data_IF_951694370408
#
_entry.id   IF_951694370408
#
_cell.length_a   1.000
_cell.length_b   1.000
_cell.length_c   1.000
_cell.angle_alpha   90.00
_cell.angle_beta   90.00
_cell.angle_gamma   90.00
#
_symmetry.space_group_name_H-M   'P 1'
#
loop_
_entity.id
_entity.type
_entity.pdbx_description
1 polymer ?
#
# COMPACT_ATOMS: atom_id res chain seq x y z
N UNK A 1 -29.01 -18.75 -29.12
CA UNK A 1 -27.39 -18.17 -29.61
C UNK A 1 -26.55 -17.15 -28.42
N UNK A 2 -25.21 -18.09 -28.00
CA UNK A 2 -24.24 -17.76 -27.24
C UNK A 2 -23.92 -16.35 -27.11
N UNK A 3 -23.65 -14.97 -26.39
CA UNK A 3 -23.57 -14.41 -26.41
C UNK A 3 -22.12 -14.17 -26.49
N UNK A 4 -20.96 -14.15 -27.06
CA UNK A 4 -20.01 -13.75 -26.54
C UNK A 4 -19.58 -12.20 -26.22
N UNK A 5 -20.55 -11.61 -25.29
CA UNK A 5 -19.42 -10.35 -25.00
C UNK A 5 -18.76 -10.23 -23.81
N UNK A 6 -18.08 -10.97 -23.19
CA UNK A 6 -17.58 -10.67 -21.82
C UNK A 6 -16.25 -9.91 -22.13
N UNK A 7 -15.92 -10.03 -23.35
CA UNK A 7 -14.29 -9.34 -23.41
C UNK A 7 -14.28 -7.81 -23.97
N UNK A 8 -15.12 -7.47 -25.18
CA UNK A 8 -15.24 -6.53 -25.39
C UNK A 8 -15.75 -5.18 -24.35
N UNK A 9 -16.64 -5.89 -23.39
CA UNK A 9 -16.92 -4.96 -22.03
C UNK A 9 -16.08 -4.33 -21.69
N UNK A 10 -15.19 -5.48 -21.18
CA UNK A 10 -13.96 -5.11 -20.43
C UNK A 10 -13.10 -4.62 -20.77
N UNK A 11 -12.89 -4.56 -22.49
CA UNK A 11 -11.95 -3.45 -22.78
C UNK A 11 -12.81 -2.17 -23.22
N UNK A 12 -13.79 -1.67 -23.78
CA UNK A 12 -14.20 -0.53 -23.13
C UNK A 12 -14.30 0.06 -22.17
N UNK A 13 -14.60 -1.06 -20.53
CA UNK A 13 -14.60 -0.36 -19.49
C UNK A 13 -13.06 -0.03 -19.20
N UNK A 14 -11.74 -0.33 -19.43
CA UNK A 14 -10.59 -0.33 -19.48
C UNK A 14 -10.23 1.23 -19.92
N UNK A 15 -10.53 1.12 -21.60
CA UNK A 15 -10.54 2.81 -22.22
C UNK A 15 -11.22 3.43 -21.73
N UNK A 16 -12.71 3.37 -21.08
CA UNK A 16 -12.99 4.36 -20.70
C UNK A 16 -12.74 5.03 -18.99
N UNK A 17 -11.88 3.96 -18.28
CA UNK A 17 -10.91 4.59 -17.25
C UNK A 17 -9.71 5.38 -17.69
N UNK A 18 -9.13 4.75 -18.93
CA UNK A 18 -7.88 5.88 -19.08
C UNK A 18 -8.12 6.93 -19.50
N UNK A 19 -9.61 7.35 -20.84
CA UNK A 19 -9.79 8.48 -20.95
C UNK A 19 -10.11 9.45 -19.70
N UNK A 20 -10.60 8.49 -18.68
CA UNK A 20 -10.99 9.46 -17.53
C UNK A 20 -9.75 10.04 -16.84
N UNK A 21 -8.89 9.33 -16.31
CA UNK A 21 -7.68 9.25 -15.99
C UNK A 21 -7.08 10.20 -17.06
N UNK A 22 -6.98 10.14 -18.17
CA UNK A 22 -6.22 11.43 -19.04
C UNK A 22 -6.92 12.54 -19.23
N UNK A 23 -8.45 12.77 -19.35
CA UNK A 23 -9.53 14.09 -19.27
C UNK A 23 -8.76 14.52 -17.83
N UNK A 24 -8.74 13.93 -16.48
CA UNK A 24 -8.79 14.27 -14.84
C UNK A 24 -7.07 14.89 -15.22
N UNK A 25 -6.21 14.60 -15.77
CA UNK A 25 -5.07 14.79 -16.19
C UNK A 25 -4.82 16.32 -16.83
N UNK A 26 -6.08 16.18 -18.02
CA UNK A 26 -6.20 17.51 -19.05
C UNK A 26 -6.51 19.07 -18.04
N UNK A 27 -7.75 18.44 -17.59
CA UNK A 27 -8.58 19.85 -16.84
C UNK A 27 -8.09 19.97 -15.71
N UNK A 28 -7.39 19.33 -14.74
CA UNK A 28 -5.61 19.57 -13.78
C UNK A 28 -4.84 20.77 -14.81
N UNK A 29 -4.18 20.28 -15.70
CA UNK A 29 -3.57 21.33 -16.56
C UNK A 29 -3.63 22.28 -16.86
N UNK A 30 -4.82 22.65 -17.47
CA UNK A 30 -5.43 23.60 -17.75
C UNK A 30 -5.62 24.67 -16.58
N UNK A 31 -6.09 24.32 -15.56
CA UNK A 31 -6.11 25.72 -15.02
C UNK A 31 -4.37 26.46 -14.24
N UNK A 32 -3.39 25.19 -14.38
CA UNK A 32 -2.20 26.19 -14.33
C UNK A 32 -1.80 27.48 -14.88
N UNK A 33 -2.15 28.74 -14.92
CA UNK A 33 -1.86 29.60 -15.37
C UNK A 33 -0.72 30.25 -14.68
N UNK A 34 0.09 29.26 -14.18
CA UNK A 34 1.36 29.22 -13.49
C UNK A 34 2.47 30.43 -14.11
N UNK A 35 2.38 31.74 -14.18
CA UNK A 35 3.12 32.49 -15.28
C UNK A 35 4.38 32.62 -14.18
N UNK A 36 5.71 31.81 -13.81
CA UNK A 36 6.79 31.57 -13.03
C UNK A 36 7.49 33.06 -12.66
N UNK A 37 7.14 33.93 -14.12
CA UNK A 37 7.84 35.28 -13.86
C UNK A 37 7.35 35.98 -12.72
N UNK A 38 5.68 36.25 -12.62
CA UNK A 38 5.64 36.95 -11.82
C UNK A 38 5.47 37.00 -10.53
N UNK A 39 6.17 36.17 -9.62
CA UNK A 39 6.76 35.85 -8.19
C UNK A 39 8.34 35.35 -7.93
N UNK A 40 9.20 35.54 -8.81
CA UNK A 40 10.16 36.12 -8.57
C UNK A 40 10.52 37.16 -8.68
N UNK A 41 10.59 37.92 -6.91
CA UNK A 41 11.21 38.69 -6.24
C UNK A 41 12.73 38.89 -6.86
N UNK A 42 13.40 39.79 -7.56
CA UNK A 42 14.93 39.46 -7.70
C UNK A 42 15.17 40.23 -6.65
N UNK A 43 15.32 39.67 -5.29
CA UNK A 43 15.95 39.61 -4.04
C UNK A 43 17.66 39.55 -4.41
N UNK A 44 18.74 40.33 -4.43
CA UNK A 44 20.51 39.74 -4.77
C UNK A 44 20.78 39.86 -3.61
N UNK A 45 20.21 38.27 -2.86
CA UNK A 45 20.63 38.11 -1.73
C UNK A 45 20.24 36.15 -2.05
N UNK A 46 21.41 36.02 -2.46
CA UNK A 46 21.58 34.07 -2.86
C UNK A 46 20.88 33.52 -1.30
N UNK A 47 19.54 33.56 -1.01
CA UNK A 47 19.16 33.32 0.45
C UNK A 47 19.49 31.44 0.53
N UNK A 48 20.80 30.80 0.30
CA UNK A 48 21.17 29.27 1.01
C UNK A 48 20.22 28.57 1.70
N UNK A 49 19.60 29.60 2.62
CA UNK A 49 18.66 28.72 3.84
C UNK A 49 17.04 28.38 2.90
N UNK A 50 16.97 29.58 1.60
CA UNK A 50 15.73 28.71 1.10
C UNK A 50 16.03 26.97 0.46
N UNK A 51 17.50 27.02 -0.29
CA UNK A 51 17.37 25.80 -0.74
C UNK A 51 17.83 24.85 0.30
N UNK A 52 17.77 24.81 1.78
CA UNK A 52 18.09 23.91 2.70
C UNK A 52 16.60 23.17 3.28
N UNK A 53 15.81 24.16 3.03
CA UNK A 53 14.50 23.77 3.61
C UNK A 53 13.69 22.75 2.38
N UNK A 54 13.97 23.18 0.93
CA UNK A 54 13.10 22.63 -0.24
C UNK A 54 13.89 21.26 -0.01
N UNK A 55 15.16 21.24 0.03
CA UNK A 55 15.87 19.58 0.29
C UNK A 55 15.57 19.09 1.68
N UNK A 56 15.55 20.20 2.50
CA UNK A 56 14.85 18.94 3.51
C UNK A 56 13.14 18.47 3.58
N UNK A 57 12.61 18.82 2.92
CA UNK A 57 11.35 18.38 2.42
C UNK A 57 11.40 17.72 1.48
N UNK A 58 12.28 17.81 0.03
CA UNK A 58 12.48 16.65 -0.80
C UNK A 58 13.50 15.18 0.01
N UNK A 59 14.03 15.21 1.03
CA UNK A 59 14.74 14.47 1.90
C UNK A 59 13.70 13.88 2.59
N UNK A 60 12.35 14.31 3.08
CA UNK A 60 11.34 13.42 3.84
C UNK A 60 10.74 12.86 3.12
N UNK A 61 10.58 13.42 1.62
CA UNK A 61 9.92 12.52 0.29
C UNK A 61 10.60 10.91 0.06
N UNK A 62 11.75 11.47 -0.33
CA UNK A 62 12.74 10.39 -0.32
C UNK A 62 12.56 9.24 0.91
N UNK A 63 12.95 9.60 2.15
CA UNK A 63 12.95 8.89 3.45
C UNK A 63 11.28 8.12 3.79
N UNK A 64 10.47 8.47 3.27
CA UNK A 64 9.17 8.48 3.23
C UNK A 64 8.86 7.06 2.23
N UNK A 65 9.54 7.17 0.76
CA UNK A 65 9.31 6.48 -0.21
C UNK A 65 10.46 5.61 -0.06
N UNK A 66 11.38 4.89 0.93
CA UNK A 66 12.23 4.19 0.80
C UNK A 66 11.81 3.08 1.80
N UNK A 67 10.75 3.98 2.87
CA UNK A 67 10.27 3.18 4.08
C UNK A 67 8.82 2.35 3.40
N UNK A 68 8.35 2.92 2.32
CA UNK A 68 7.26 2.40 1.80
C UNK A 68 7.40 1.17 1.00
N UNK A 69 8.95 1.43 0.06
CA UNK A 69 9.60 0.25 -0.82
C UNK A 69 9.69 -1.04 -0.01
N UNK A 70 10.56 -0.81 1.31
CA UNK A 70 10.52 -1.59 2.27
C UNK A 70 9.42 -2.91 2.83
N UNK A 71 8.03 -1.42 2.69
CA UNK A 71 7.22 -2.33 3.52
C UNK A 71 6.25 -3.11 2.42
N UNK A 72 6.80 -2.82 0.85
CA UNK A 72 6.50 -3.14 0.26
C UNK A 72 7.00 -4.84 -0.69
N UNK A 73 7.68 -4.24 -0.39
CA UNK A 73 9.10 -5.62 -0.68
C UNK A 73 8.47 -7.10 0.52
N UNK A 74 8.34 -6.53 1.76
CA UNK A 74 7.68 -7.62 3.04
C UNK A 74 6.39 -7.98 2.59
N UNK A 75 5.63 -6.99 1.95
CA UNK A 75 4.23 -7.51 2.11
C UNK A 75 3.95 -8.70 0.60
N UNK A 76 5.28 -8.23 -0.51
CA UNK A 76 4.96 -9.36 -1.38
C UNK A 76 6.02 -10.16 -1.23
N UNK A 77 6.70 -10.66 -0.31
CA UNK A 77 7.48 -12.02 0.11
C UNK A 77 6.39 -12.93 1.12
N UNK A 78 5.36 -11.98 1.65
CA UNK A 78 4.70 -12.49 2.59
C UNK A 78 3.49 -13.68 1.59
N UNK A 79 3.00 -13.09 0.47
CA UNK A 79 1.86 -13.66 -0.62
C UNK A 79 2.91 -14.06 -1.58
N UNK A 80 4.16 -14.11 -1.80
CA UNK A 80 4.73 -15.18 -2.52
C UNK A 80 5.05 -16.54 -2.16
N UNK A 81 5.28 -16.85 0.12
CA UNK A 81 5.50 -17.52 0.62
C UNK A 81 4.42 -18.39 0.47
N UNK A 82 3.47 -17.28 0.97
CA UNK A 82 1.63 -17.69 0.53
C UNK A 82 1.27 -18.58 -0.91
N UNK A 83 1.80 -18.53 -2.13
CA UNK A 83 1.96 -19.23 -2.92
C UNK A 83 2.59 -20.21 -3.54
N UNK A 84 3.64 -20.37 -2.64
CA UNK A 84 4.82 -21.59 -2.90
C UNK A 84 4.03 -22.51 -1.97
N UNK A 85 3.39 -22.07 -0.72
CA UNK A 85 3.05 -23.12 0.31
C UNK A 85 1.15 -23.63 -0.40
N UNK A 86 0.16 -23.02 -1.35
CA UNK A 86 -0.60 -23.39 -2.10
C UNK A 86 -0.17 -24.06 -2.83
N UNK A 87 0.67 -23.79 -3.59
CA UNK A 87 1.21 -24.57 -5.11
C UNK A 87 0.93 -26.03 -5.20
N UNK A 88 0.98 -26.64 -4.46
CA UNK A 88 0.21 -28.14 -4.51
C UNK A 88 -1.26 -28.40 -4.58
N UNK A 89 -1.99 -27.52 -4.10
CA UNK A 89 -3.09 -27.41 -3.81
C UNK A 89 -4.48 -26.78 -5.05
N UNK A 90 -4.02 -25.74 -6.01
CA UNK A 90 -4.58 -25.59 -6.95
C UNK A 90 -4.11 -24.27 -7.80
N UNK A 91 -3.81 -23.84 -9.05
CA UNK A 91 -3.65 -23.19 -9.53
C UNK A 91 -4.81 -22.24 -9.74
N UNK A 92 -5.61 -22.52 -9.67
CA UNK A 92 -6.85 -21.05 -9.42
C UNK A 92 -6.18 -20.44 -7.71
N UNK A 93 -6.58 -20.88 -7.00
CA UNK A 93 -5.88 -20.70 -5.87
C UNK A 93 -4.95 -19.31 -6.32
N UNK A 94 -3.67 -20.35 -6.49
CA UNK A 94 -2.21 -19.12 -6.67
C UNK A 94 -2.51 -17.99 -7.72
N UNK A 95 -3.41 -18.13 -8.61
CA UNK A 95 -3.76 -17.23 -9.49
C UNK A 95 -4.47 -15.82 -8.68
N UNK A 96 -5.24 -16.22 -7.47
CA UNK A 96 -6.31 -15.28 -6.49
C UNK A 96 -5.32 -14.78 -6.04
N UNK A 97 -4.44 -15.28 -5.43
CA UNK A 97 -3.26 -14.98 -4.34
C UNK A 97 -2.27 -13.52 -5.67
N UNK A 98 -2.54 -13.87 -6.85
CA UNK A 98 -1.78 -13.08 -7.56
C UNK A 98 -2.42 -11.90 -7.82
N UNK A 99 -3.30 -11.93 -8.01
CA UNK A 99 -4.49 -11.17 -8.41
C UNK A 99 -4.07 -9.99 -7.07
N UNK A 100 -4.28 -10.12 -5.88
CA UNK A 100 -3.99 -10.00 -4.67
C UNK A 100 -2.28 -9.12 -4.55
N UNK A 101 -2.12 -9.94 -4.99
CA UNK A 101 -0.30 -8.80 -4.88
C UNK A 101 -0.43 -8.17 -5.57
N UNK A 102 -0.59 -8.20 -6.99
CA UNK A 102 -0.59 -6.47 -8.07
C UNK A 102 -1.95 -5.85 -7.57
N UNK A 103 -2.95 -5.93 -6.58
CA UNK A 103 -4.04 -5.12 -6.18
C UNK A 103 -3.22 -4.13 -5.12
N UNK A 104 -2.38 -4.91 -4.14
CA UNK A 104 -2.10 -4.81 -3.29
C UNK A 104 -0.49 -3.40 -3.77
N UNK A 105 -0.05 -3.96 -4.49
CA UNK A 105 1.36 -3.09 -4.84
C UNK A 105 0.99 -2.20 -5.45
N UNK A 106 0.04 -1.93 -6.60
CA UNK A 106 -1.15 -0.60 -6.90
C UNK A 106 -1.28 0.48 -6.00
N UNK A 107 -1.93 0.02 -4.94
CA UNK A 107 -2.42 0.69 -3.68
C UNK A 107 -1.21 0.84 -2.65
N UNK A 108 -0.14 0.46 -2.47
CA UNK A 108 0.98 0.75 -1.87
C UNK A 108 1.69 1.99 -2.77
N UNK A 109 1.71 1.92 -4.27
CA UNK A 109 2.66 2.40 -5.05
C UNK A 109 1.97 3.84 -5.16
N UNK A 110 0.24 4.12 -4.94
CA UNK A 110 -0.46 5.12 -4.71
C UNK A 110 0.22 6.28 -3.27
N UNK A 111 1.02 5.38 -2.17
CA UNK A 111 1.74 6.38 -1.07
C UNK A 111 2.35 7.35 -1.65
N UNK A 112 3.33 6.96 -2.34
CA UNK A 112 4.59 7.91 -2.86
C UNK A 112 4.14 8.90 -4.26
N UNK A 113 3.20 8.64 -4.94
CA UNK A 113 2.78 9.25 -5.80
C UNK A 113 1.80 10.62 -5.20
N UNK A 114 1.11 10.11 -4.47
CA UNK A 114 -0.31 11.24 -3.66
C UNK A 114 0.70 12.06 -2.65
N UNK A 115 2.24 11.92 -1.86
CA UNK A 115 2.71 12.29 -1.39
C UNK A 115 3.62 13.52 -2.25
N UNK A 116 4.50 12.96 -3.26
CA UNK A 116 5.18 13.80 -4.65
C UNK A 116 4.32 14.55 -5.48
N UNK A 117 3.09 14.32 -5.64
CA UNK A 117 1.91 15.58 -6.16
C UNK A 117 1.96 16.54 -5.12
N UNK A 118 1.01 16.26 -4.02
CA UNK A 118 0.93 17.13 -3.13
C UNK A 118 2.14 18.10 -2.77
N UNK A 119 3.52 17.68 -2.66
CA UNK A 119 4.30 18.82 -2.52
C UNK A 119 4.36 19.57 -3.59
N UNK A 120 5.06 19.14 -4.84
CA UNK A 120 5.03 19.56 -6.12
C UNK A 120 3.73 20.83 -6.30
N UNK A 121 2.27 20.28 -6.32
CA UNK A 121 1.20 20.89 -6.08
C UNK A 121 1.16 22.16 -5.01
N UNK A 122 2.16 22.60 -3.91
CA UNK A 122 2.40 23.31 -2.86
C UNK A 122 3.34 23.83 -2.16
N UNK A 123 4.34 23.32 -3.50
CA UNK A 123 5.77 23.88 -3.75
C UNK A 123 6.71 25.56 -3.36
N UNK A 124 5.13 26.11 -3.90
CA UNK A 124 5.26 27.97 -4.31
C UNK A 124 4.93 27.98 -3.32
N UNK A 125 3.83 27.72 -2.54
CA UNK A 125 3.26 28.17 -0.99
C UNK A 125 4.31 27.68 -0.12
N UNK A 126 4.52 27.09 0.28
CA UNK A 126 5.59 26.73 1.12
C UNK A 126 6.84 27.70 1.29
N UNK A 127 7.20 27.64 -0.33
CA UNK A 127 8.60 28.44 -0.48
C UNK A 127 8.23 29.70 -0.44
N UNK A 128 7.06 30.34 -0.47
CA UNK A 128 6.97 32.22 0.02
C UNK A 128 6.13 31.90 1.23
N UNK A 129 6.21 30.97 2.53
CA UNK A 129 6.32 31.29 3.91
C UNK A 129 7.83 32.29 4.59
N UNK A 130 7.20 32.36 5.48
CA UNK A 130 8.52 32.43 6.71
C UNK A 130 9.17 31.33 6.76
N UNK A 131 10.50 31.22 7.38
CA UNK A 131 11.49 29.61 7.45
C UNK A 131 10.78 29.35 8.80
N UNK A 132 9.93 30.22 10.01
CA UNK A 132 9.76 29.54 11.00
C UNK A 132 8.23 28.80 10.65
N UNK A 133 7.59 29.21 9.52
CA UNK A 133 6.55 28.72 9.13
C UNK A 133 6.63 27.28 7.85
N UNK A 134 7.65 27.63 6.86
CA UNK A 134 8.13 26.78 6.65
C UNK A 134 8.70 25.41 7.40
N UNK A 135 9.55 25.46 8.50
CA UNK A 135 9.99 24.09 9.34
C UNK A 135 8.62 23.92 9.89
N UNK A 136 7.93 24.76 10.43
CA UNK A 136 5.80 23.96 10.88
C UNK A 136 5.26 23.16 10.44
N UNK A 137 5.11 23.77 9.34
CA UNK A 137 4.61 23.24 7.82
C UNK A 137 5.15 21.86 7.41
N UNK A 138 6.73 21.45 7.45
CA UNK A 138 7.52 20.52 7.56
C UNK A 138 7.34 19.74 8.15
N UNK A 139 7.63 19.56 9.50
CA UNK A 139 7.32 18.87 11.00
C UNK A 139 5.89 18.49 11.01
N UNK A 140 4.66 19.49 10.08
CA UNK A 140 3.05 18.60 10.48
C UNK A 140 3.35 17.23 9.14
N UNK A 141 3.85 18.21 8.26
CA UNK A 141 4.32 16.99 6.80
C UNK A 141 4.69 15.79 7.36
N UNK A 142 5.29 15.70 8.22
CA UNK A 142 6.30 14.37 8.42
C UNK A 142 5.37 13.74 9.58
N UNK A 143 4.76 14.61 10.30
CA UNK A 143 4.44 13.52 11.28
C UNK A 143 3.12 13.05 10.88
N UNK A 144 2.52 13.50 9.53
CA UNK A 144 1.60 12.57 8.95
C UNK A 144 2.09 11.82 8.30
N UNK A 145 3.67 11.47 7.69
CA UNK A 145 4.51 10.56 7.15
C UNK A 145 4.60 9.68 8.21
N UNK A 146 4.86 9.82 8.81
CA UNK A 146 4.94 8.50 10.16
C UNK A 146 3.95 7.65 11.03
N UNK A 147 2.43 8.64 10.60
CA UNK A 147 1.39 7.57 11.94
C UNK A 147 1.19 7.34 10.42
N UNK A 148 1.62 7.64 8.91
CA UNK A 148 0.59 6.80 7.88
C UNK A 148 1.22 4.98 7.91
N UNK A 149 3.25 5.65 7.80
CA UNK A 149 4.05 4.52 7.95
C UNK A 149 3.43 3.58 9.24
N UNK A 150 3.04 3.95 10.37
CA UNK A 150 2.87 3.28 11.58
C UNK A 150 1.51 2.45 11.06
N UNK A 151 0.87 3.08 10.30
CA UNK A 151 -0.55 1.87 10.10
C UNK A 151 -0.33 1.28 8.97
N UNK A 152 0.87 1.61 7.98
CA UNK A 152 1.16 0.52 7.53
C UNK A 152 2.03 -0.35 7.84
N UNK A 153 2.64 -0.23 8.58
CA UNK A 153 3.33 -1.91 9.53
C UNK A 153 2.62 -2.67 10.13
N UNK A 154 1.45 -1.79 10.67
CA UNK A 154 0.17 -2.81 11.30
C UNK A 154 -0.40 -3.54 9.90
N UNK A 155 -0.64 -3.17 8.55
CA UNK A 155 -1.31 -3.95 7.78
C UNK A 155 -0.26 -4.90 7.52
N UNK A 156 1.24 -4.51 7.20
CA UNK A 156 1.97 -5.86 7.34
C UNK A 156 2.13 -7.08 8.01
N UNK A 157 1.78 -6.76 9.28
CA UNK A 157 1.39 -7.58 10.18
C UNK A 157 -0.16 -8.58 10.29
N UNK A 158 -0.76 -7.64 9.56
CA UNK A 158 -2.03 -8.36 9.41
C UNK A 158 -1.91 -9.44 7.88
N UNK A 159 -0.93 -9.34 7.51
CA UNK A 159 -0.60 -9.44 5.72
C UNK A 159 -0.01 -11.16 6.10
N UNK A 160 0.86 -10.98 7.20
CA UNK A 160 1.49 -12.00 7.80
C UNK A 160 0.61 -12.94 8.34
N UNK A 161 0.02 -12.66 9.07
CA UNK A 161 -1.51 -13.22 10.62
C UNK A 161 -2.10 -13.88 8.86
N UNK A 162 -2.82 -13.35 8.16
CA UNK A 162 -3.66 -14.01 7.08
C UNK A 162 -2.81 -15.26 6.15
N UNK A 163 -1.40 -15.11 5.90
CA UNK A 163 -0.94 -15.90 5.77
C UNK A 163 -0.94 -17.32 6.76
N UNK A 164 -0.65 -16.96 7.44
CA UNK A 164 -0.56 -17.95 8.69
C UNK A 164 -1.68 -18.79 8.79
N UNK A 165 -2.98 -17.75 9.17
CA UNK A 165 -3.98 -18.39 8.88
C UNK A 165 -4.44 -19.41 7.73
N UNK A 166 -4.34 -19.37 6.70
CA UNK A 166 -3.94 -19.72 5.28
C UNK A 166 -3.42 -21.18 5.48
N UNK A 167 -1.90 -20.72 5.84
CA UNK A 167 -1.53 -22.18 5.95
C UNK A 167 -1.64 -23.59 6.67
N UNK A 168 -2.22 -23.16 8.24
CA UNK A 168 -2.93 -23.14 9.50
C UNK A 168 -4.04 -24.48 8.63
N UNK A 169 -4.92 -23.51 8.06
CA UNK A 169 -6.40 -23.94 8.02
C UNK A 169 -6.16 -24.89 6.21
N UNK A 170 -5.58 -24.85 5.47
CA UNK A 170 -5.50 -25.15 4.14
C UNK A 170 -3.92 -25.56 3.19
N UNK A 171 -2.63 -25.71 4.24
CA UNK A 171 -1.47 -25.94 3.54
C UNK A 171 -1.48 -27.43 3.57
N UNK A 172 -0.64 -28.25 3.02
CA UNK A 172 -0.32 -29.62 3.40
C UNK A 172 0.37 -29.92 4.48
N UNK A 173 0.45 -30.81 5.04
CA UNK A 173 1.04 -31.45 6.16
C UNK A 173 2.46 -30.83 6.67
N UNK A 174 3.78 -30.54 5.41
CA UNK A 174 4.72 -30.78 5.82
C UNK A 174 4.31 -28.97 5.85
N UNK A 175 4.03 -27.78 4.92
CA UNK A 175 4.01 -26.73 5.34
C UNK A 175 3.21 -26.04 6.53
N UNK A 176 2.12 -26.76 7.02
CA UNK A 176 1.65 -26.68 8.72
C UNK A 176 2.52 -26.54 9.65
N UNK A 177 3.03 -27.64 9.49
CA UNK A 177 3.90 -28.57 10.57
C UNK A 177 5.26 -26.89 10.58
N UNK A 178 5.79 -26.83 8.88
CA UNK A 178 6.87 -25.43 9.18
C UNK A 178 6.52 -24.40 9.72
N UNK A 179 5.27 -24.02 9.23
CA UNK A 179 4.75 -22.51 9.67
C UNK A 179 4.34 -23.01 11.27
N UNK A 180 4.07 -23.85 12.25
CA UNK A 180 3.81 -24.11 13.24
C UNK A 180 5.06 -23.46 14.20
N UNK A 181 6.17 -24.28 13.45
CA UNK A 181 7.59 -23.76 13.90
C UNK A 181 7.56 -22.67 14.18
N UNK A 182 7.77 -22.12 13.04
CA UNK A 182 7.56 -20.61 12.82
C UNK A 182 6.91 -19.61 13.73
N UNK A 183 6.03 -20.00 13.94
CA UNK A 183 5.19 -19.40 15.28
C UNK A 183 5.29 -19.40 16.51
N UNK A 184 6.32 -20.50 17.18
CA UNK A 184 6.65 -20.74 18.13
C UNK A 184 7.54 -19.79 18.63
N UNK A 185 8.36 -19.81 17.98
CA UNK A 185 9.27 -18.30 17.56
C UNK A 185 9.37 -17.58 17.38
N UNK A 186 7.84 -17.01 17.02
CA UNK A 186 7.54 -15.52 16.39
C UNK A 186 7.45 -14.75 18.15
N UNK A 187 8.12 -13.59 17.94
CA UNK A 187 7.19 -12.89 19.09
C UNK A 187 6.08 -11.76 18.98
N UNK A 188 5.73 -11.80 19.76
CA UNK A 188 4.92 -11.08 20.10
C UNK A 188 2.94 -11.40 19.78
N UNK A 189 3.29 -12.87 19.44
CA UNK A 189 2.07 -13.79 20.21
C UNK A 189 1.58 -13.98 20.89
N UNK A 190 0.71 -14.59 21.45
CA UNK A 190 -0.06 -14.45 22.55
C UNK A 190 0.19 -16.15 22.56
N UNK A 191 0.19 -15.79 23.99
CA UNK A 191 0.67 -17.85 24.19
C UNK A 191 -0.54 -18.56 24.29
N UNK A 192 -1.67 -17.84 25.02
CA UNK A 192 -2.96 -18.44 24.02
C UNK A 192 -2.87 -19.18 22.70
N UNK A 193 -2.84 -18.24 22.04
CA UNK A 193 -2.48 -18.74 20.23
C UNK A 193 -1.28 -19.54 19.63
N UNK A 194 -0.54 -19.41 20.43
CA UNK A 194 1.04 -20.22 20.55
C UNK A 194 0.24 -21.88 20.94
N UNK A 195 -0.17 -21.93 22.31
CA UNK A 195 -0.67 -23.17 22.73
C UNK A 195 -1.96 -23.65 21.94
N UNK A 196 -2.45 -23.13 21.11
CA UNK A 196 -3.46 -23.60 20.37
C UNK A 196 -2.82 -24.03 18.79
N UNK A 197 -1.95 -23.75 18.53
CA UNK A 197 -1.08 -24.21 17.26
C UNK A 197 -1.15 -25.81 17.03
N UNK A 198 -0.88 -26.78 17.92
CA UNK A 198 -0.43 -28.23 17.86
C UNK A 198 -2.35 -28.91 17.61
N UNK A 199 -3.63 -28.03 17.40
CA UNK A 199 -4.27 -28.69 17.16
C UNK A 199 -4.35 -28.50 15.59
N UNK A 200 -3.89 -27.70 15.08
CA UNK A 200 -3.60 -27.71 13.28
C UNK A 200 -3.03 -28.70 12.82
N UNK A 201 -1.75 -29.26 13.56
CA UNK A 201 -0.44 -30.57 13.18
C UNK A 201 -1.95 -31.75 12.91
N UNK A 202 -2.67 -31.99 14.00
CA UNK A 202 -3.98 -32.91 13.93
C UNK A 202 -5.03 -32.57 12.98
N UNK A 203 -5.26 -31.54 12.49
CA UNK A 203 -6.87 -31.35 11.63
C UNK A 203 -5.99 -32.31 10.28
N UNK A 204 -6.47 -33.10 9.83
CA UNK A 204 -6.40 -34.49 8.85
C UNK A 204 -5.98 -33.34 7.71
N UNK A 205 -5.35 -34.08 6.90
CA UNK A 205 -5.24 -33.52 5.45
C UNK A 205 -6.07 -33.26 5.14
N UNK A 206 -6.62 -32.40 4.57
CA UNK A 206 -8.18 -32.28 4.19
C UNK A 206 -8.19 -32.04 2.51
N UNK A 207 -7.51 -33.40 2.34
CA UNK A 207 -8.12 -34.14 0.82
C UNK A 207 -9.34 -33.58 0.49
N UNK A 208 -10.37 -32.78 1.10
CA UNK A 208 -11.46 -32.53 0.93
C UNK A 208 -11.81 -31.22 1.16
N UNK A 209 -10.46 -30.05 1.05
CA UNK A 209 -10.76 -28.64 1.10
C UNK A 209 -11.08 -28.95 -0.60
N UNK A 210 -12.12 -27.81 -0.93
CA UNK A 210 -13.07 -27.28 -1.30
C UNK A 210 -12.14 -26.16 -1.82
N UNK A 211 -11.73 -26.04 -3.09
CA UNK A 211 -10.74 -25.28 -3.58
C UNK A 211 -11.66 -23.59 -3.26
N UNK A 212 -12.71 -23.77 -3.72
CA UNK A 212 -13.49 -22.62 -3.08
C UNK A 212 -13.84 -21.91 -2.26
N UNK A 213 -14.11 -23.07 -1.27
CA UNK A 213 -13.43 -22.49 -0.01
C UNK A 213 -12.45 -21.73 0.66
N UNK A 214 -11.15 -22.07 0.06
CA UNK A 214 -10.08 -21.67 0.57
C UNK A 214 -10.33 -20.33 -0.24
N UNK A 215 -10.29 -20.35 -2.04
CA UNK A 215 -10.71 -19.07 -2.82
C UNK A 215 -11.28 -18.40 -1.78
N UNK A 216 -12.34 -18.36 -1.77
CA UNK A 216 -13.65 -17.95 -0.40
C UNK A 216 -12.76 -17.09 0.93
N UNK A 217 -12.47 -17.93 1.59
CA UNK A 217 -11.36 -17.26 2.92
C UNK A 217 -10.12 -16.49 2.21
N UNK A 218 -9.55 -16.69 1.17
CA UNK A 218 -8.31 -15.59 0.52
C UNK A 218 -9.05 -14.05 0.55
N UNK A 219 -10.49 -14.61 -0.39
CA UNK A 219 -11.16 -13.00 -0.92
C UNK A 219 -11.68 -12.18 0.16
N UNK A 220 -12.38 -12.93 0.94
CA UNK A 220 -12.98 -12.30 2.36
C UNK A 220 -11.40 -11.58 3.06
N UNK A 221 -10.64 -12.23 3.07
CA UNK A 221 -9.68 -11.46 4.42
C UNK A 221 -8.69 -10.54 3.60
N UNK A 222 -8.28 -10.81 2.05
CA UNK A 222 -7.88 -9.58 0.95
C UNK A 222 -8.55 -8.70 0.94
N UNK A 223 -9.73 -9.02 0.44
CA UNK A 223 -10.83 -7.48 -0.02
C UNK A 223 -10.64 -6.63 1.39
N UNK A 224 -11.05 -7.17 2.60
CA UNK A 224 -10.85 -6.23 3.55
C UNK A 224 -9.43 -5.48 3.48
N UNK A 225 -8.10 -6.09 3.41
CA UNK A 225 -7.15 -5.68 3.46
C UNK A 225 -6.54 -4.66 2.40
N UNK A 226 -7.31 -4.61 0.90
CA UNK A 226 -7.21 -3.60 0.13
C UNK A 226 -7.85 -2.61 0.34
N UNK A 227 -9.49 -2.53 1.01
CA UNK A 227 -9.82 -1.72 1.45
C UNK A 227 -9.32 -0.70 2.77
N UNK A 228 -8.57 -1.40 2.82
CA UNK A 228 -7.88 -0.66 4.30
C UNK A 228 -6.54 0.10 3.58
N UNK A 229 -6.22 -0.53 2.79
CA UNK A 229 -5.09 0.39 2.05
C UNK A 229 -5.97 1.45 1.55
N UNK A 230 -6.99 1.55 0.58
CA UNK A 230 -7.67 2.53 -0.20
C UNK A 230 -8.02 3.48 0.88
N UNK A 231 -8.28 3.30 2.05
CA UNK A 231 -8.80 3.96 3.11
C UNK A 231 -7.87 4.52 3.91
N UNK A 232 -6.35 3.87 4.02
CA UNK A 232 -5.05 5.24 4.16
C UNK A 232 -5.13 5.88 3.19
N UNK A 233 -4.62 5.46 2.38
CA UNK A 233 -4.40 6.54 0.68
C UNK A 233 -5.18 7.25 0.84
N UNK A 234 -6.33 7.38 1.08
CA UNK A 234 -7.24 8.61 1.22
C UNK A 234 -7.07 9.46 2.46
N UNK A 235 -6.85 8.90 3.98
CA UNK A 235 -6.58 9.55 5.27
C UNK A 235 -5.24 10.26 4.63
N UNK A 236 -3.75 9.55 3.79
CA UNK A 236 -2.43 10.11 3.87
C UNK A 236 -2.79 11.40 2.82
N UNK A 237 -3.58 11.73 2.36
CA UNK A 237 -4.16 12.57 1.02
C UNK A 237 -4.97 13.91 2.00
N UNK A 238 -6.19 13.06 2.90
CA UNK A 238 -7.22 14.59 3.62
C UNK A 238 -5.97 15.37 4.72
N UNK A 239 -5.05 14.34 5.56
CA UNK A 239 -3.87 14.45 6.68
C UNK A 239 -2.97 15.76 6.36
N UNK A 240 -2.27 15.22 4.81
CA UNK A 240 -1.36 16.35 4.02
C UNK A 240 -2.13 17.94 3.91
N UNK A 241 -3.24 17.90 3.19
CA UNK A 241 -4.44 18.88 3.53
C UNK A 241 -4.40 19.46 4.53
N UNK A 242 -4.89 18.96 5.71
CA UNK A 242 -4.90 19.89 6.53
C UNK A 242 -3.41 19.66 7.48
N UNK A 243 -2.47 19.90 7.00
CA UNK A 243 -0.85 20.05 7.59
C UNK A 243 -0.67 21.57 7.09
N UNK A 244 -1.26 21.78 5.62
CA UNK A 244 -0.76 22.77 4.98
C UNK A 244 -1.76 23.99 5.62
N UNK A 245 -3.19 24.22 5.94
CA UNK A 245 -3.94 24.49 6.27
C UNK A 245 -3.61 25.30 7.99
#
# INVERSE_FOLDING_TARGET
>A
MKMKIPICFLIILVLLKCVLSYNLNNDLSKNNNFSLNTYVRKDDVEDDSKNEIVDNIQKMVDDFSDDIGFVKTSMREVLLDTEASLEEVSDHVVQNISKYSLTIEEKLNLFDGLLEEFIENNKGLISNLSKRQQKLKGDKIKKVCDLILKKLKKLENVNKLIKYKIILKYGNKDNKKEMIQTLKNEEGLSDDFKNNLSNYETEQNNDDIKEIELVNFISTNYDKFVVNLEDLNKELLKDLNMALS
#
